data_IF_753276603779
#
_entry.id   IF_753276603779
#
_cell.length_a   1.000
_cell.length_b   1.000
_cell.length_c   1.000
_cell.angle_alpha   90.00
_cell.angle_beta   90.00
_cell.angle_gamma   90.00
#
_symmetry.space_group_name_H-M   'P 1'
#
loop_
_entity.id
_entity.type
_entity.pdbx_description
1 polymer ?
#
# COMPACT_ATOMS: atom_id res chain seq x y z
N UNK A 1 42.78 27.18 48.94
CA UNK A 1 42.99 27.47 47.94
C UNK A 1 42.43 26.63 47.26
N UNK A 2 41.52 26.88 46.28
CA UNK A 2 40.41 26.51 45.27
C UNK A 2 41.19 25.60 44.01
N UNK A 3 41.06 24.99 43.59
CA UNK A 3 40.00 24.30 42.02
C UNK A 3 39.49 23.30 41.95
N UNK A 4 38.03 24.09 41.53
CA UNK A 4 36.72 22.92 41.20
C UNK A 4 36.33 23.39 39.62
N UNK A 5 35.90 21.78 39.73
CA UNK A 5 34.97 21.91 38.46
C UNK A 5 35.64 21.43 37.07
N UNK A 6 35.77 20.08 36.14
CA UNK A 6 35.40 19.47 34.75
C UNK A 6 34.62 17.99 34.81
N UNK A 7 33.29 18.36 35.28
CA UNK A 7 32.36 17.57 35.17
C UNK A 7 31.29 18.15 34.53
N UNK A 8 30.71 18.54 33.23
CA UNK A 8 29.70 19.01 32.76
C UNK A 8 29.77 19.18 31.21
N UNK A 9 30.51 18.90 30.20
CA UNK A 9 30.41 19.47 28.69
C UNK A 9 30.65 17.38 28.28
N UNK A 10 31.14 16.76 28.68
CA UNK A 10 31.11 15.00 28.32
C UNK A 10 29.44 14.39 28.32
N UNK A 11 29.25 14.39 29.40
CA UNK A 11 27.95 14.27 29.25
C UNK A 11 26.86 14.54 28.59
N UNK A 12 26.89 15.90 28.54
CA UNK A 12 25.85 16.48 27.26
C UNK A 12 25.72 16.30 25.55
N UNK A 13 27.17 16.35 25.38
CA UNK A 13 27.16 15.63 24.09
C UNK A 13 27.42 13.78 23.99
N UNK A 14 27.36 12.82 24.82
CA UNK A 14 26.75 11.59 24.94
C UNK A 14 25.39 11.61 24.62
N UNK A 15 24.66 12.35 25.57
CA UNK A 15 23.03 12.51 25.63
C UNK A 15 22.26 12.82 24.50
N UNK A 16 23.18 14.23 23.66
CA UNK A 16 23.01 14.27 22.33
C UNK A 16 22.86 13.93 21.13
N UNK A 17 24.17 13.09 21.41
CA UNK A 17 24.58 11.95 20.36
C UNK A 17 23.80 10.50 20.15
N UNK A 18 23.12 10.59 21.72
CA UNK A 18 22.17 9.38 21.63
C UNK A 18 20.75 9.99 21.55
N UNK A 19 20.29 11.24 21.36
CA UNK A 19 19.01 11.71 20.65
C UNK A 19 18.91 11.40 19.40
N UNK A 20 20.22 11.94 18.74
CA UNK A 20 20.16 12.20 17.88
C UNK A 20 20.46 10.42 16.83
N UNK A 21 20.97 9.93 17.25
CA UNK A 21 21.22 8.52 16.98
C UNK A 21 19.73 7.73 17.01
N UNK A 22 19.11 8.35 17.62
CA UNK A 22 17.55 7.56 18.09
C UNK A 22 16.40 8.33 16.93
N UNK A 23 16.63 9.81 16.85
CA UNK A 23 15.90 10.30 15.93
C UNK A 23 16.35 9.70 14.18
N UNK A 24 17.74 9.49 13.83
CA UNK A 24 17.48 8.92 12.90
C UNK A 24 17.01 7.63 12.33
N UNK A 25 17.52 6.27 13.73
CA UNK A 25 16.31 5.21 13.44
C UNK A 25 14.72 5.70 13.32
N UNK A 26 14.28 6.51 13.96
CA UNK A 26 12.65 6.31 14.30
C UNK A 26 12.61 7.36 12.52
N UNK A 27 13.53 7.98 11.87
CA UNK A 27 13.31 8.52 9.81
C UNK A 27 12.97 7.23 9.12
N UNK A 28 13.97 6.14 9.71
CA UNK A 28 14.10 5.40 9.01
C UNK A 28 12.89 4.32 9.25
N UNK A 29 12.56 4.21 10.14
CA UNK A 29 11.07 3.26 10.78
C UNK A 29 10.22 4.22 10.12
N UNK A 30 10.15 5.66 10.04
CA UNK A 30 8.92 6.27 9.28
C UNK A 30 8.52 5.97 7.66
N UNK A 31 10.04 6.22 7.31
CA UNK A 31 10.61 6.22 5.60
C UNK A 31 9.61 4.24 5.42
N UNK A 32 10.32 3.10 6.27
CA UNK A 32 9.42 2.09 5.91
C UNK A 32 8.38 1.66 6.24
N UNK A 33 7.49 2.51 7.23
CA UNK A 33 5.64 2.70 7.21
C UNK A 33 5.42 3.52 6.01
N UNK A 34 5.78 4.44 6.00
CA UNK A 34 5.44 5.07 4.27
C UNK A 34 5.46 4.50 3.33
N UNK A 35 6.51 3.51 2.77
CA UNK A 35 6.72 2.75 1.86
C UNK A 35 5.68 1.15 2.07
N UNK A 36 4.98 1.21 3.40
CA UNK A 36 4.31 -0.06 3.13
C UNK A 36 2.59 0.67 2.85
N UNK A 37 2.43 1.84 3.36
CA UNK A 37 1.00 2.39 3.98
C UNK A 37 0.38 2.46 2.15
N UNK A 38 -0.76 1.74 2.16
CA UNK A 38 -1.33 1.91 0.62
C UNK A 38 -2.28 3.12 0.48
N UNK A 39 -2.09 3.63 -0.72
CA UNK A 39 -2.66 5.33 -0.66
C UNK A 39 -3.83 4.92 -1.54
N UNK A 40 -4.18 4.10 -2.63
CA UNK A 40 -5.37 3.79 -3.74
C UNK A 40 -5.27 2.31 -3.84
N UNK A 41 -6.34 1.46 -4.22
CA UNK A 41 -7.05 0.60 -4.75
C UNK A 41 -7.72 0.78 -6.40
N UNK A 42 -7.64 -0.27 -6.81
CA UNK A 42 -8.62 -0.50 -7.94
C UNK A 42 -8.91 -1.94 -8.11
N UNK A 43 -9.95 -2.45 -8.44
CA UNK A 43 -10.48 -3.76 -9.08
C UNK A 43 -9.85 -4.09 -10.76
N UNK A 44 -9.31 -5.07 -11.01
CA UNK A 44 -9.06 -5.51 -12.19
C UNK A 44 -9.84 -6.76 -12.78
N UNK A 45 -10.39 -7.31 -14.01
CA UNK A 45 -10.56 -8.05 -14.14
C UNK A 45 -9.84 -8.38 -15.53
N UNK A 46 -10.02 -10.71 -15.97
CA UNK A 46 -9.34 -10.85 -17.14
C UNK A 46 -10.24 -11.75 -17.47
N UNK A 47 -10.54 -11.92 -18.85
CA UNK A 47 -11.07 -13.16 -19.17
C UNK A 47 -10.10 -14.48 -20.16
N UNK A 48 -10.22 -15.51 -19.87
CA UNK A 48 -9.26 -16.27 -19.52
C UNK A 48 -8.87 -17.45 -21.05
N UNK A 49 -10.77 -17.32 -21.34
CA UNK A 49 -10.79 -18.72 -22.33
C UNK A 49 -11.33 -17.93 -23.55
N UNK A 50 -11.40 -16.96 -23.92
CA UNK A 50 -11.47 -16.22 -24.57
C UNK A 50 -12.96 -16.59 -25.49
N UNK A 51 -14.32 -17.06 -24.83
CA UNK A 51 -15.54 -17.94 -25.23
C UNK A 51 -15.90 -16.63 -25.93
N UNK A 52 -16.90 -16.80 -27.11
CA UNK A 52 -17.81 -15.79 -27.68
C UNK A 52 -19.62 -15.59 -27.12
N UNK A 53 -19.25 -16.20 -26.23
CA UNK A 53 -20.23 -15.61 -24.41
C UNK A 53 -19.94 -14.72 -24.06
N UNK A 54 -18.79 -14.22 -23.95
CA UNK A 54 -18.21 -12.90 -23.06
C UNK A 54 -18.01 -11.98 -24.09
N UNK A 55 -19.25 -11.03 -24.03
CA UNK A 55 -18.59 -9.73 -25.07
C UNK A 55 -18.29 -8.85 -23.76
N UNK A 56 -17.61 -7.88 -25.01
CA UNK A 56 -16.93 -6.59 -24.20
C UNK A 56 -15.71 -6.84 -24.30
N UNK A 57 -14.58 -5.53 -23.09
CA UNK A 57 -13.22 -6.39 -23.37
C UNK A 57 -13.16 -7.21 -22.08
N UNK A 58 -11.94 -7.74 -22.36
CA UNK A 58 -11.50 -9.25 -22.01
C UNK A 58 -10.46 -8.64 -20.77
N UNK A 59 -10.09 -7.51 -20.31
CA UNK A 59 -9.34 -7.04 -19.19
C UNK A 59 -10.01 -5.42 -19.39
N UNK A 60 -10.18 -5.19 -17.87
CA UNK A 60 -10.15 -3.82 -17.57
C UNK A 60 -10.10 -3.91 -16.51
N UNK A 61 -10.46 -2.56 -16.19
CA UNK A 61 -9.94 -2.01 -14.25
C UNK A 61 -10.80 -1.19 -14.01
N UNK A 62 -11.59 -1.12 -12.94
CA UNK A 62 -12.14 0.16 -12.43
C UNK A 62 -11.11 1.65 -11.86
N UNK A 63 -11.53 2.82 -11.68
CA UNK A 63 -10.94 4.05 -11.00
C UNK A 63 -10.14 3.29 -10.05
N UNK A 64 -9.07 4.25 -9.50
CA UNK A 64 -8.42 4.05 -8.65
C UNK A 64 -9.17 4.74 -7.44
N UNK A 65 -9.40 4.04 -6.51
CA UNK A 65 -10.39 4.87 -5.16
C UNK A 65 -9.51 4.78 -4.22
N UNK A 66 -9.14 6.00 -3.01
CA UNK A 66 -8.79 6.25 -1.86
C UNK A 66 -9.32 5.62 -0.57
N UNK A 67 -11.08 5.75 -1.08
CA UNK A 67 -11.54 4.98 -0.01
C UNK A 67 -12.82 4.10 -0.62
N UNK A 68 -12.08 2.90 -0.91
CA UNK A 68 -13.01 1.59 -1.03
C UNK A 68 -13.83 1.30 -0.35
N UNK A 69 -15.18 1.29 -1.14
CA UNK A 69 -16.68 0.83 -1.16
C UNK A 69 -16.87 -0.18 -1.65
N UNK A 70 -18.11 -0.83 -1.05
CA UNK A 70 -19.02 -1.97 -1.53
C UNK A 70 -19.20 -1.88 -3.30
N UNK A 71 -18.96 -2.46 -3.75
CA UNK A 71 -19.77 -2.59 -5.66
C UNK A 71 -21.11 -3.06 -5.16
N UNK A 72 -22.06 -2.32 -5.76
CA UNK A 72 -23.33 -2.78 -6.00
C UNK A 72 -23.22 -4.25 -6.54
N UNK A 73 -24.09 -4.93 -5.70
CA UNK A 73 -24.22 -6.50 -6.38
C UNK A 73 -24.42 -6.75 -8.09
N UNK A 74 -23.46 -7.57 -8.31
CA UNK A 74 -23.72 -7.97 -10.00
C UNK A 74 -23.93 -9.53 -10.36
N UNK A 75 -24.91 -9.98 -11.03
CA UNK A 75 -24.95 -11.36 -11.79
C UNK A 75 -24.42 -11.23 -12.98
N UNK A 76 -23.25 -12.29 -13.15
CA UNK A 76 -22.58 -12.45 -14.24
C UNK A 76 -23.65 -13.65 -14.92
N UNK A 77 -24.29 -13.30 -15.68
CA UNK A 77 -25.27 -14.27 -16.45
C UNK A 77 -25.38 -14.15 -17.87
N UNK A 78 -24.16 -14.61 -18.60
CA UNK A 78 -23.90 -13.78 -20.03
C UNK A 78 -24.86 -14.69 -21.18
N UNK A 79 -25.35 -15.66 -20.84
CA UNK A 79 -26.63 -15.61 -21.85
C UNK A 79 -27.55 -16.98 -21.39
N UNK A 80 -27.91 -17.31 -19.65
CA UNK A 80 -28.44 -18.84 -19.60
C UNK A 80 -28.28 -20.24 -20.69
N UNK A 81 -27.08 -20.57 -21.09
CA UNK A 81 -26.98 -21.61 -21.88
C UNK A 81 -25.70 -22.06 -20.92
N UNK A 82 -25.42 -23.76 -21.35
CA UNK A 82 -24.18 -24.34 -20.52
C UNK A 82 -22.48 -23.49 -20.81
N UNK A 83 -21.87 -23.72 -20.48
CA UNK A 83 -20.69 -22.16 -20.54
C UNK A 83 -21.04 -21.01 -19.96
N UNK A 84 -19.86 -20.26 -19.65
CA UNK A 84 -19.36 -19.56 -19.32
C UNK A 84 -18.63 -18.23 -19.59
N UNK A 85 -18.29 -17.18 -18.97
CA UNK A 85 -17.17 -16.57 -18.98
C UNK A 85 -16.49 -17.11 -17.66
N UNK A 86 -14.87 -17.50 -18.21
CA UNK A 86 -14.15 -17.30 -17.12
C UNK A 86 -13.40 -16.44 -16.77
N UNK A 87 -13.34 -15.79 -16.02
CA UNK A 87 -12.72 -14.68 -14.98
C UNK A 87 -11.83 -14.53 -14.44
N UNK A 88 -10.65 -13.85 -14.23
CA UNK A 88 -9.68 -13.81 -13.19
C UNK A 88 -9.55 -12.36 -12.55
N UNK A 89 -10.04 -12.28 -11.54
CA UNK A 89 -10.03 -10.74 -10.59
C UNK A 89 -8.70 -10.37 -9.93
N UNK A 90 -8.25 -9.41 -9.80
CA UNK A 90 -7.32 -8.53 -8.95
C UNK A 90 -7.84 -7.60 -8.17
N UNK A 91 -6.68 -7.36 -6.69
CA UNK A 91 -6.65 -6.18 -6.50
C UNK A 91 -5.72 -5.41 -6.36
N UNK A 92 -5.30 -4.37 -7.34
CA UNK A 92 -4.17 -3.73 -7.50
C UNK A 92 -4.10 -2.40 -6.90
N UNK A 93 -3.09 -2.27 -5.71
CA UNK A 93 -3.03 -0.99 -4.96
C UNK A 93 -1.76 -0.32 -4.71
N UNK A 94 -1.36 0.99 -5.00
CA UNK A 94 -0.38 1.68 -4.77
C UNK A 94 0.12 1.99 -3.87
N UNK A 95 1.32 1.70 -3.47
CA UNK A 95 1.85 2.16 -2.25
C UNK A 95 2.68 3.70 -1.86
N UNK A 96 2.83 4.46 -0.64
CA UNK A 96 2.99 5.61 -0.22
C UNK A 96 4.48 5.38 -0.78
N UNK A 97 4.98 6.62 -1.06
CA UNK A 97 6.34 7.18 -1.66
C UNK A 97 7.05 7.73 -0.38
#
# INVERSE_FOLDING_TARGET
>A
MAVGATETEESKGKDFNELRSSMASLQAELASVKARTITACRICFQETEGSSQCQGHRHSCSGWSIHPEWTLPFRDDTDNRPGGCFYQWKLECLKGI
#
